data_IF_385814959374
#
_entry.id   IF_385814959374
#
_cell.length_a   1.000
_cell.length_b   1.000
_cell.length_c   1.000
_cell.angle_alpha   90.00
_cell.angle_beta   90.00
_cell.angle_gamma   90.00
#
_symmetry.space_group_name_H-M   'P 1'
#
loop_
_entity.id
_entity.type
_entity.pdbx_description
1 polymer ?
#
# COMPACT_ATOMS: atom_id res chain seq x y z
N UNK A 1 5.60 20.87 -4.67
CA UNK A 1 6.67 20.55 -5.60
C UNK A 1 6.74 19.23 -4.47
N UNK A 2 6.37 18.02 -4.92
CA UNK A 2 6.34 17.03 -3.99
C UNK A 2 7.93 16.46 -4.71
N UNK A 3 8.56 16.13 -3.13
CA UNK A 3 10.13 15.75 -3.26
C UNK A 3 9.91 14.43 -3.87
N UNK A 4 9.97 14.25 -5.43
CA UNK A 4 9.76 12.71 -5.61
C UNK A 4 11.51 12.08 -5.46
N UNK A 5 10.46 11.31 -4.46
CA UNK A 5 11.91 10.28 -3.65
C UNK A 5 12.51 9.13 -5.22
N UNK A 6 13.87 9.69 -5.18
CA UNK A 6 14.32 9.09 -6.67
C UNK A 6 14.39 7.44 -6.21
N UNK A 7 13.21 6.42 -6.76
CA UNK A 7 13.54 5.45 -6.50
C UNK A 7 14.63 4.70 -8.02
N UNK A 8 14.89 3.87 -7.68
CA UNK A 8 15.90 2.97 -8.36
C UNK A 8 15.56 1.23 -8.81
N UNK A 9 15.78 0.96 -9.92
CA UNK A 9 15.79 -0.77 -9.64
C UNK A 9 17.39 -0.79 -10.55
N UNK A 10 17.73 -1.48 -10.21
CA UNK A 10 19.17 -2.25 -10.54
C UNK A 10 18.76 -2.82 -11.98
N UNK A 11 20.06 -2.43 -13.42
CA UNK A 11 19.65 -3.04 -14.32
C UNK A 11 20.22 -4.15 -14.48
N UNK A 12 20.60 -5.08 -13.77
CA UNK A 12 21.20 -6.04 -13.81
C UNK A 12 20.29 -7.15 -14.17
N UNK A 13 20.09 -8.18 -15.12
CA UNK A 13 18.84 -8.91 -15.32
C UNK A 13 19.30 -10.63 -14.64
N UNK A 14 18.34 -10.22 -13.01
CA UNK A 14 18.61 -10.99 -12.19
C UNK A 14 18.43 -10.42 -10.66
N UNK A 15 18.86 -9.12 -10.65
CA UNK A 15 18.70 -8.40 -9.61
C UNK A 15 17.48 -8.12 -9.26
N UNK A 16 16.97 -7.30 -9.87
CA UNK A 16 16.00 -6.35 -9.81
C UNK A 16 15.55 -5.44 -8.26
N UNK A 17 16.46 -5.13 -8.00
CA UNK A 17 16.89 -4.53 -6.21
C UNK A 17 15.88 -3.17 -6.46
N UNK A 18 15.51 -2.91 -6.29
CA UNK A 18 15.04 -1.24 -5.83
C UNK A 18 15.34 -1.05 -4.59
N UNK A 19 15.41 0.64 -4.95
CA UNK A 19 15.58 1.26 -3.12
C UNK A 19 15.93 2.42 -3.82
N UNK A 20 16.22 3.30 -2.89
CA UNK A 20 16.55 5.00 -2.39
C UNK A 20 18.42 4.94 -2.88
N UNK A 21 18.90 6.07 -3.24
CA UNK A 21 20.32 6.18 -2.88
C UNK A 21 20.69 6.61 -1.79
N UNK A 22 21.47 5.61 -0.60
CA UNK A 22 22.25 5.51 0.01
C UNK A 22 23.57 5.25 0.26
N UNK A 23 23.71 4.40 -0.37
CA UNK A 23 25.31 3.90 -0.30
C UNK A 23 26.59 4.31 -1.73
N UNK A 24 27.41 4.80 -1.30
CA UNK A 24 28.32 5.10 -2.29
C UNK A 24 29.32 3.79 -2.11
N UNK A 25 30.67 3.10 -3.27
CA UNK A 25 31.18 2.42 -3.16
C UNK A 25 31.84 3.15 -4.11
N UNK A 26 33.83 2.75 -3.87
CA UNK A 26 35.08 3.26 -4.36
C UNK A 26 35.22 2.29 -5.49
N UNK A 27 35.17 2.98 -6.49
CA UNK A 27 35.24 1.72 -7.89
C UNK A 27 36.93 2.44 -8.42
N UNK A 28 37.32 1.12 -9.10
CA UNK A 28 38.52 1.49 -9.82
C UNK A 28 37.75 1.85 -11.33
N UNK A 29 38.65 2.49 -11.87
CA UNK A 29 38.52 3.08 -13.63
C UNK A 29 39.73 3.48 -14.08
N UNK A 30 39.56 3.26 -15.42
CA UNK A 30 41.06 3.53 -15.77
C UNK A 30 41.83 5.00 -15.39
N UNK A 31 40.71 6.48 -15.40
CA UNK A 31 40.86 7.43 -14.49
C UNK A 31 41.31 7.23 -13.37
N UNK A 32 41.78 6.44 -12.29
CA UNK A 32 41.51 6.28 -11.27
C UNK A 32 40.42 5.75 -9.96
N UNK A 33 40.34 6.42 -9.18
CA UNK A 33 39.18 5.73 -7.85
C UNK A 33 38.12 6.90 -8.15
N UNK A 34 37.21 6.19 -8.23
CA UNK A 34 36.10 7.46 -8.17
C UNK A 34 34.70 6.57 -7.16
N UNK A 35 33.85 7.21 -6.48
CA UNK A 35 32.92 7.31 -5.90
C UNK A 35 31.39 6.83 -6.82
N UNK A 36 30.97 5.81 -6.42
CA UNK A 36 29.48 5.74 -7.48
C UNK A 36 28.53 4.70 -6.71
N UNK A 37 27.27 5.14 -6.42
CA UNK A 37 26.38 4.55 -5.64
C UNK A 37 26.29 2.64 -6.89
N UNK A 38 26.45 2.34 -5.90
CA UNK A 38 26.33 0.35 -6.37
C UNK A 38 24.90 -0.15 -5.47
N UNK A 39 24.70 -1.17 -6.13
CA UNK A 39 23.27 -2.09 -5.87
C UNK A 39 23.91 -2.61 -4.62
N UNK A 40 23.16 -2.60 -3.63
CA UNK A 40 23.70 -3.35 -2.79
C UNK A 40 23.59 -5.12 -2.52
N UNK A 41 22.56 -5.67 -3.64
CA UNK A 41 22.48 -6.82 -3.38
C UNK A 41 23.33 -7.65 -4.68
N UNK A 42 23.77 -6.67 -5.67
CA UNK A 42 24.78 -7.26 -6.59
C UNK A 42 25.99 -6.87 -7.06
N UNK A 43 26.34 -5.23 -6.60
CA UNK A 43 27.31 -4.36 -6.83
C UNK A 43 27.38 -3.83 -8.38
N UNK A 44 26.55 -4.03 -8.87
CA UNK A 44 25.95 -3.22 -9.99
C UNK A 44 26.23 -1.51 -9.56
N UNK A 45 26.69 -0.56 -10.94
CA UNK A 45 26.65 0.61 -10.69
C UNK A 45 25.72 1.37 -11.33
N UNK A 46 24.48 0.48 -12.13
CA UNK A 46 23.59 1.33 -13.41
C UNK A 46 22.25 0.75 -12.82
N UNK A 47 21.39 1.45 -12.95
CA UNK A 47 19.92 1.57 -12.67
C UNK A 47 18.93 2.22 -13.98
N UNK A 48 17.72 1.67 -13.42
CA UNK A 48 16.88 2.40 -13.82
C UNK A 48 15.81 3.33 -12.93
N UNK A 49 15.71 4.55 -13.46
CA UNK A 49 14.44 5.28 -12.53
C UNK A 49 12.93 4.60 -12.67
N UNK A 50 12.68 5.03 -11.59
CA UNK A 50 11.25 4.22 -11.16
C UNK A 50 10.21 5.30 -11.03
N UNK A 51 9.42 5.77 -12.01
CA UNK A 51 8.13 7.19 -11.85
C UNK A 51 7.10 6.52 -10.54
N UNK A 52 6.66 5.08 -11.20
CA UNK A 52 5.98 4.83 -9.74
C UNK A 52 6.30 3.79 -8.70
N UNK A 53 5.20 3.91 -7.90
CA UNK A 53 5.79 3.73 -6.50
C UNK A 53 5.94 2.19 -6.42
N UNK A 54 6.74 1.62 -5.90
CA UNK A 54 6.95 0.15 -6.01
C UNK A 54 6.01 -1.00 -4.93
N UNK A 55 5.58 -2.01 -5.28
CA UNK A 55 4.91 -2.92 -4.29
C UNK A 55 5.13 -2.59 -2.78
N UNK A 56 6.20 -2.40 -2.30
CA UNK A 56 6.25 -2.17 -0.64
C UNK A 56 6.01 -0.64 -0.42
N UNK A 57 6.01 -0.20 -1.40
CA UNK A 57 5.58 1.56 -0.68
C UNK A 57 3.82 1.32 -0.85
N UNK A 58 3.48 0.88 -1.96
CA UNK A 58 2.21 0.69 -1.94
C UNK A 58 1.73 0.00 -1.05
N UNK A 59 2.38 -1.41 -0.27
CA UNK A 59 1.81 -1.59 1.14
C UNK A 59 1.78 -0.57 2.17
N UNK A 60 2.56 0.34 2.37
CA UNK A 60 2.90 1.32 3.07
C UNK A 60 1.85 2.20 2.93
N UNK A 61 1.43 2.30 1.89
CA UNK A 61 0.18 3.38 1.74
C UNK A 61 -1.16 2.64 1.90
N UNK A 62 -1.47 1.36 1.28
CA UNK A 62 -2.38 0.33 2.05
C UNK A 62 -2.89 0.40 3.42
N UNK A 63 -1.69 0.22 3.88
CA UNK A 63 -1.48 0.23 5.52
C UNK A 63 -2.06 1.42 6.30
N UNK A 64 -1.41 2.92 5.81
CA UNK A 64 -1.84 3.73 6.33
C UNK A 64 -3.06 4.28 5.83
N UNK A 65 -4.34 4.02 5.20
CA UNK A 65 -5.71 3.64 4.85
C UNK A 65 -6.05 3.23 5.52
N UNK A 66 -5.69 1.56 6.01
CA UNK A 66 -6.52 1.11 7.27
C UNK A 66 -6.08 1.74 8.27
N UNK A 67 -5.23 2.24 8.71
CA UNK A 67 -4.96 3.25 10.05
C UNK A 67 -6.10 3.74 10.48
N UNK A 68 -6.14 4.63 9.34
CA UNK A 68 -7.40 5.89 8.90
C UNK A 68 -8.64 4.97 9.06
N UNK A 69 -8.61 3.94 8.57
CA UNK A 69 -10.15 3.43 8.79
C UNK A 69 -10.37 2.92 10.02
N UNK A 70 -9.36 2.27 10.64
CA UNK A 70 -9.52 1.58 12.13
C UNK A 70 -9.40 2.58 13.30
N UNK A 71 -9.62 4.43 12.81
CA UNK A 71 -9.24 5.27 14.22
C UNK A 71 -10.65 6.24 13.80
N UNK A 72 -11.62 6.19 12.96
CA UNK A 72 -12.84 6.92 12.65
C UNK A 72 -13.90 6.07 12.33
N UNK A 73 -14.97 6.84 12.54
CA UNK A 73 -16.32 6.33 12.40
C UNK A 73 -16.27 5.12 13.51
N UNK A 74 -16.38 4.14 12.94
CA UNK A 74 -16.67 2.82 13.89
C UNK A 74 -15.62 1.91 13.86
N UNK A 75 -14.46 2.30 13.30
CA UNK A 75 -13.43 1.76 14.09
C UNK A 75 -12.86 0.18 13.04
N UNK A 76 -13.65 0.40 11.68
CA UNK A 76 -13.49 -1.12 10.87
C UNK A 76 -12.10 -1.57 10.73
N UNK A 77 -11.86 -2.75 10.99
CA UNK A 77 -10.71 -3.63 11.02
C UNK A 77 -9.72 -3.17 11.94
N UNK A 78 -10.14 -2.49 13.28
CA UNK A 78 -9.84 -2.35 14.61
C UNK A 78 -10.25 -3.47 15.52
N UNK A 79 -9.62 -4.39 16.36
CA UNK A 79 -10.33 -5.21 17.53
C UNK A 79 -9.54 -5.00 18.55
N UNK A 80 -9.69 -4.62 19.95
CA UNK A 80 -9.01 -4.56 21.05
C UNK A 80 -7.29 -3.97 21.26
N UNK A 81 -7.72 -3.04 20.02
CA UNK A 81 -6.48 -1.93 20.34
C UNK A 81 -5.40 -2.26 19.05
N UNK A 82 -5.83 -3.52 18.12
CA UNK A 82 -5.05 -4.02 17.21
C UNK A 82 -5.82 -3.37 16.18
N UNK A 83 -5.22 -2.80 14.98
CA UNK A 83 -5.28 -2.40 13.71
C UNK A 83 -5.01 -3.67 12.60
N UNK A 84 -6.03 -4.01 11.82
CA UNK A 84 -5.61 -4.80 10.77
C UNK A 84 -4.22 -4.47 9.79
N UNK A 85 -3.51 -5.26 8.98
CA UNK A 85 -3.02 -4.92 7.82
C UNK A 85 -2.54 -5.53 6.96
N UNK A 86 -1.85 -4.87 5.89
CA UNK A 86 -1.40 -5.86 4.77
C UNK A 86 0.24 -6.36 4.97
N UNK A 87 0.47 -7.42 4.30
CA UNK A 87 1.90 -7.92 4.11
C UNK A 87 1.90 -8.21 2.90
N UNK A 88 3.53 -8.28 2.61
CA UNK A 88 4.04 -8.15 1.03
C UNK A 88 4.58 -9.86 1.20
N UNK A 89 4.07 -11.04 1.32
CA UNK A 89 5.02 -12.28 0.86
C UNK A 89 5.94 -12.36 0.05
N UNK A 90 6.60 -13.43 0.22
CA UNK A 90 8.08 -14.32 -0.75
C UNK A 90 6.83 -14.81 -1.95
N UNK A 91 7.11 -13.88 -3.10
CA UNK A 91 7.15 -14.24 -4.47
C UNK A 91 5.86 -13.25 -5.27
N UNK A 92 5.67 -11.61 -4.42
CA UNK A 92 4.76 -11.02 -4.71
C UNK A 92 3.22 -10.88 -4.00
N UNK A 93 3.13 -12.04 -3.13
CA UNK A 93 1.67 -12.55 -2.48
C UNK A 93 1.41 -11.37 -1.54
N UNK A 94 0.36 -11.12 -1.40
CA UNK A 94 -0.52 -10.13 -1.17
C UNK A 94 -1.11 -10.91 0.41
N UNK A 95 -0.72 -10.36 1.76
CA UNK A 95 -1.47 -11.45 2.73
C UNK A 95 -2.11 -9.98 3.53
N UNK A 96 -3.46 -10.35 4.26
CA UNK A 96 -4.49 -9.54 4.87
C UNK A 96 -4.22 -10.07 6.39
N UNK A 97 -3.54 -9.71 7.34
CA UNK A 97 -3.52 -9.87 8.73
C UNK A 97 -5.25 -9.18 9.46
N UNK A 98 -5.59 -10.35 9.56
CA UNK A 98 -7.21 -9.83 10.50
C UNK A 98 -7.07 -9.38 12.02
N UNK A 99 -7.63 -8.61 12.43
CA UNK A 99 -7.16 -8.07 13.74
C UNK A 99 -8.03 -8.66 14.63
N UNK A 100 -9.22 -9.46 14.41
CA UNK A 100 -9.82 -10.09 14.80
C UNK A 100 -9.18 -11.26 15.42
N UNK A 101 -9.48 -12.53 14.69
CA UNK A 101 -8.71 -13.16 14.61
C UNK A 101 -7.18 -13.71 14.56
N UNK A 102 -6.56 -12.36 14.29
CA UNK A 102 -5.15 -12.14 14.24
C UNK A 102 -4.44 -13.64 13.20
N UNK A 103 -5.19 -14.05 12.39
CA UNK A 103 -4.88 -15.01 11.20
C UNK A 103 -4.65 -14.17 9.79
N UNK A 104 -3.27 -14.92 9.15
CA UNK A 104 -2.54 -14.38 7.87
C UNK A 104 -3.62 -15.01 7.06
N UNK A 105 -4.48 -14.34 6.59
CA UNK A 105 -5.64 -14.69 5.16
C UNK A 105 -5.17 -14.31 3.95
N UNK A 106 -4.73 -14.96 2.95
CA UNK A 106 -4.26 -15.12 1.92
C UNK A 106 -5.89 -14.35 0.57
N UNK A 107 -4.60 -13.30 0.38
CA UNK A 107 -6.00 -12.64 -0.75
C UNK A 107 -6.16 -12.45 -2.15
N UNK A 108 -5.54 -13.21 -2.70
CA UNK A 108 -5.37 -13.56 -4.32
C UNK A 108 -6.87 -14.57 -4.90
N UNK A 109 -7.23 -15.37 -3.96
CA UNK A 109 -8.59 -15.94 -4.33
C UNK A 109 -9.47 -14.90 -4.55
N UNK A 110 -10.33 -14.82 -5.68
CA UNK A 110 -10.89 -13.75 -6.37
C UNK A 110 -12.51 -14.33 -6.20
N UNK A 111 -13.75 -13.70 -5.79
CA UNK A 111 -14.85 -13.87 -5.92
C UNK A 111 -14.99 -15.22 -4.76
N UNK A 112 -14.23 -15.19 -4.22
CA UNK A 112 -14.85 -15.83 -2.32
C UNK A 112 -14.50 -15.70 -1.07
N UNK A 113 -14.98 -15.77 -0.09
CA UNK A 113 -15.00 -15.27 0.89
C UNK A 113 -13.93 -16.13 1.61
N UNK A 114 -12.51 -15.18 2.05
CA UNK A 114 -11.67 -15.41 2.47
C UNK A 114 -11.72 -16.17 3.98
N UNK A 115 -11.02 -17.80 4.10
CA UNK A 115 -11.03 -18.63 5.33
C UNK A 115 -10.21 -17.69 6.08
N UNK A 116 -10.92 -17.45 7.70
CA UNK A 116 -10.47 -16.11 8.30
C UNK A 116 -10.49 -14.77 8.23
N UNK A 117 -10.96 -14.26 7.63
CA UNK A 117 -11.54 -12.96 7.48
C UNK A 117 -13.06 -12.61 8.12
N UNK A 118 -12.95 -11.94 9.15
CA UNK A 118 -13.95 -11.32 10.13
C UNK A 118 -14.74 -10.71 9.77
N UNK A 119 -14.40 -9.76 8.90
CA UNK A 119 -15.25 -8.54 8.36
C UNK A 119 -16.26 -8.61 7.28
N UNK A 120 -17.38 -7.50 6.95
CA UNK A 120 -17.74 -7.76 6.23
C UNK A 120 -17.50 -7.64 5.09
N UNK A 121 -18.49 -7.96 4.06
CA UNK A 121 -18.31 -7.99 2.26
C UNK A 121 -17.82 -6.48 1.75
N UNK A 122 -18.39 -5.78 2.29
CA UNK A 122 -17.62 -4.18 1.98
C UNK A 122 -16.13 -4.06 2.07
N UNK A 123 -15.83 -4.46 3.41
CA UNK A 123 -14.17 -4.99 3.43
C UNK A 123 -13.37 -5.57 2.79
N UNK A 124 -14.33 -6.62 2.83
CA UNK A 124 -13.28 -7.88 1.67
C UNK A 124 -13.60 -7.15 0.32
N UNK A 125 -14.35 -6.25 -0.26
CA UNK A 125 -14.35 -5.20 -1.71
C UNK A 125 -13.31 -4.54 -1.41
N UNK A 126 -13.07 -3.85 -0.49
CA UNK A 126 -12.43 -2.81 -0.03
C UNK A 126 -10.69 -4.00 -0.08
N UNK A 127 -10.56 -4.26 0.90
CA UNK A 127 -8.61 -4.80 0.39
C UNK A 127 -8.61 -5.70 -0.74
N UNK A 128 -9.89 -6.11 -1.42
CA UNK A 128 -9.57 -6.50 -2.50
C UNK A 128 -8.84 -5.47 -4.19
N UNK A 129 -9.43 -3.94 -3.71
CA UNK A 129 -8.69 -3.10 -4.58
C UNK A 129 -7.62 -3.05 -4.25
N UNK A 130 -7.20 -2.91 -2.90
CA UNK A 130 -5.93 -2.76 -2.32
C UNK A 130 -4.73 -3.59 -2.44
N UNK A 131 -5.22 -4.97 -2.59
CA UNK A 131 -4.42 -5.98 -3.26
C UNK A 131 -3.85 -5.61 -5.15
N UNK A 132 -5.27 -4.82 -5.64
CA UNK A 132 -4.74 -4.91 -7.06
C UNK A 132 -3.81 -3.64 -7.08
N UNK A 133 -4.07 -2.57 -6.07
CA UNK A 133 -3.05 -1.03 -6.33
C UNK A 133 -1.62 -1.48 -5.88
N UNK A 134 -1.24 -2.40 -5.14
CA UNK A 134 -0.38 -3.15 -4.80
C UNK A 134 0.39 -3.74 -5.36
N UNK A 135 -0.65 -5.01 -6.08
CA UNK A 135 -0.12 -5.60 -7.51
C UNK A 135 0.24 -5.38 -8.78
N UNK A 136 -0.32 -4.38 -9.39
CA UNK A 136 -0.81 -3.79 -10.49
C UNK A 136 -0.37 -2.24 -10.31
N UNK A 137 -0.75 -1.30 -9.43
CA UNK A 137 -0.62 -0.24 -9.57
C UNK A 137 -1.99 0.76 -9.45
N UNK A 138 -2.75 -0.17 -9.86
CA UNK A 138 -4.38 0.34 -10.21
C UNK A 138 -4.80 1.44 -9.20
N UNK A 139 -5.46 2.31 -9.68
CA UNK A 139 -5.30 3.45 -8.37
C UNK A 139 -6.70 3.00 -7.91
N UNK A 140 -7.01 3.32 -6.76
CA UNK A 140 -8.45 3.24 -5.67
C UNK A 140 -9.22 4.27 -6.00
N UNK A 141 -10.35 3.76 -6.32
CA UNK A 141 -11.49 5.02 -6.08
C UNK A 141 -12.29 5.22 -5.16
N UNK A 142 -12.54 6.80 -5.05
CA UNK A 142 -12.50 7.57 -4.04
C UNK A 142 -14.07 6.69 -3.71
N UNK A 143 -14.44 6.86 -4.41
CA UNK A 143 -16.37 6.00 -3.97
C UNK A 143 -15.85 4.49 -3.32
N UNK A 144 -14.96 4.14 -3.30
CA UNK A 144 -14.97 2.96 -2.34
C UNK A 144 -15.19 3.69 -0.66
N UNK A 145 -14.37 4.87 -0.66
CA UNK A 145 -13.86 5.23 1.05
C UNK A 145 -15.55 5.86 1.50
N UNK A 146 -16.57 5.24 2.13
CA UNK A 146 -17.39 5.52 3.34
C UNK A 146 -18.18 6.10 2.21
N UNK A 147 -18.88 5.87 0.91
CA UNK A 147 -19.77 6.46 -0.03
C UNK A 147 -20.92 7.06 0.70
N UNK A 148 -21.22 8.84 0.48
CA UNK A 148 -22.43 9.24 0.67
C UNK A 148 -23.57 8.09 0.03
N UNK A 149 -24.32 7.87 1.08
CA UNK A 149 -25.35 6.72 -0.01
C UNK A 149 -26.59 8.06 -0.27
N UNK A 150 -27.36 7.49 -1.31
CA UNK A 150 -28.71 8.34 -1.64
C UNK A 150 -29.87 8.61 -0.42
N UNK A 151 -29.45 8.51 1.17
CA UNK A 151 -30.41 8.53 1.70
C UNK A 151 -30.23 10.07 2.23
N UNK A 152 -31.70 10.70 2.67
CA UNK A 152 -31.50 11.97 2.78
C UNK A 152 -31.26 12.53 4.13
N UNK A 153 -30.62 11.49 4.94
CA UNK A 153 -30.27 11.51 6.33
C UNK A 153 -28.83 12.27 5.90
N UNK A 154 -28.09 12.24 5.25
CA UNK A 154 -26.49 12.30 5.24
C UNK A 154 -25.71 10.85 5.42
N UNK A 155 -26.53 9.67 5.80
CA UNK A 155 -25.49 8.50 5.98
C UNK A 155 -24.71 8.27 5.11
N UNK A 156 -23.82 7.29 5.04
CA UNK A 156 -22.89 6.45 4.00
C UNK A 156 -22.86 5.28 4.44
N UNK A 157 -22.93 4.54 2.80
CA UNK A 157 -22.57 2.78 3.37
C UNK A 157 -22.37 1.96 4.36
N UNK A 158 -21.23 2.74 4.84
CA UNK A 158 -20.49 2.26 5.64
C UNK A 158 -20.99 2.26 7.20
N UNK A 159 -22.01 3.27 7.13
CA UNK A 159 -23.15 3.31 8.53
C UNK A 159 -21.66 4.70 9.33
N UNK A 160 -21.58 5.15 8.92
CA UNK A 160 -20.41 6.37 9.92
C UNK A 160 -21.10 7.26 10.01
N UNK A 161 -20.60 8.05 10.98
CA UNK A 161 -20.99 9.97 11.34
C UNK A 161 -20.84 10.26 10.19
N UNK A 162 -21.40 11.36 9.76
CA UNK A 162 -21.03 11.94 8.27
C UNK A 162 -20.06 13.06 8.97
N UNK A 163 -19.61 13.69 10.12
CA UNK A 163 -18.61 14.45 9.92
C UNK A 163 -17.15 13.11 10.36
N UNK A 164 -17.56 12.28 10.93
CA UNK A 164 -16.31 11.23 10.70
C UNK A 164 -15.64 10.62 9.22
N UNK A 165 -16.94 10.71 8.79
CA UNK A 165 -16.69 10.05 7.22
C UNK A 165 -16.04 11.10 6.51
N UNK A 166 -16.17 12.20 6.57
CA UNK A 166 -15.50 13.97 6.07
C UNK A 166 -14.18 13.42 6.38
N UNK A 167 -13.91 13.80 7.88
CA UNK A 167 -12.67 13.48 8.46
C UNK A 167 -11.24 12.58 7.67
N UNK A 168 -12.58 11.24 7.50
CA UNK A 168 -11.83 9.74 7.38
C UNK A 168 -11.50 10.32 5.03
N UNK A 169 -12.69 10.38 4.33
CA UNK A 169 -12.07 10.95 3.34
C UNK A 169 -11.03 11.98 3.23
N UNK A 170 -11.47 13.17 3.79
CA UNK A 170 -10.40 14.29 3.77
C UNK A 170 -8.76 13.97 4.01
N UNK A 171 -8.62 12.97 5.02
CA UNK A 171 -6.84 12.25 5.17
C UNK A 171 -6.83 11.29 4.05
N UNK A 172 -7.70 10.30 3.88
CA UNK A 172 -7.73 9.00 2.93
C UNK A 172 -7.24 9.74 1.37
N UNK A 173 -8.05 10.92 1.43
CA UNK A 173 -7.51 11.01 -0.27
C UNK A 173 -6.30 12.64 -0.40
N UNK A 174 -5.51 12.27 0.08
CA UNK A 174 -4.17 12.82 0.51
C UNK A 174 -3.42 11.32 -0.17
N UNK A 175 -3.65 10.44 0.30
CA UNK A 175 -2.72 9.23 0.16
C UNK A 175 -2.27 9.21 -1.82
N UNK A 176 -1.48 8.46 -1.73
CA UNK A 176 -0.78 8.24 -3.31
C UNK A 176 -1.62 7.46 -4.23
N UNK A 177 -2.42 6.73 -3.35
CA UNK A 177 -3.03 5.84 -3.95
C UNK A 177 -4.85 6.33 -4.47
N UNK A 178 -4.81 7.33 -4.54
CA UNK A 178 -6.13 7.50 -5.03
C UNK A 178 -5.68 8.38 -5.74
N UNK A 179 -6.41 9.06 -7.41
CA UNK A 179 -6.34 9.74 -8.09
C UNK A 179 -6.10 11.18 -7.70
N UNK A 180 -5.76 11.89 -8.07
CA UNK A 180 -5.80 13.33 -7.46
C UNK A 180 -6.18 14.17 -8.26
#
# INVERSE_FOLDING_TARGET
MTMKQERIECSKAGCRWTGVYSETSKIRNDDGISSACVCPKCGCNSFYELDEPIPSERVDHANELIKLIAIYGREFLSHEGTIAHIELGKGGKVFYVDAYTRRRVYTNREHVRWSGFSEGGTMQSLISHLKRYILEGTPIDKRLIANPGFYQDGGNIWGYDQREAEKLREQAFKLPMFDQ
#
